data_IF_022139423617
#
_entry.id   IF_022139423617
#
_cell.length_a   1.000
_cell.length_b   1.000
_cell.length_c   1.000
_cell.angle_alpha   90.00
_cell.angle_beta   90.00
_cell.angle_gamma   90.00
#
_symmetry.space_group_name_H-M   'P 1'
#
loop_
_entity.id
_entity.type
_entity.pdbx_description
1 polymer ?
#
# COMPACT_ATOMS: atom_id res chain seq x y z
N UNK A 1 14.10 -3.49 13.43
CA UNK A 1 15.03 -3.60 12.23
C UNK A 1 16.20 -5.33 13.18
N UNK A 2 16.08 -5.18 14.21
CA UNK A 2 17.43 -6.04 15.11
C UNK A 2 16.41 -7.51 14.73
N UNK A 3 15.10 -7.40 15.37
CA UNK A 3 14.11 -8.96 14.77
C UNK A 3 14.31 -9.49 13.36
N UNK A 4 13.93 -8.44 12.39
CA UNK A 4 13.94 -8.84 11.34
C UNK A 4 15.34 -9.36 10.65
N UNK A 5 16.74 -8.72 10.93
CA UNK A 5 17.70 -9.46 10.69
C UNK A 5 17.75 -10.59 11.62
N UNK A 6 17.45 -10.88 12.45
CA UNK A 6 17.62 -12.38 12.87
C UNK A 6 16.80 -13.12 12.81
N UNK A 7 15.49 -13.41 12.14
CA UNK A 7 14.81 -14.05 11.22
C UNK A 7 15.44 -14.38 9.82
N UNK A 8 15.99 -12.84 9.50
CA UNK A 8 16.81 -12.98 7.62
C UNK A 8 18.30 -14.36 8.21
N UNK A 9 18.82 -14.04 9.47
CA UNK A 9 19.91 -14.90 9.39
C UNK A 9 19.23 -16.56 10.06
N UNK A 10 18.37 -16.81 10.51
CA UNK A 10 17.54 -17.95 10.57
C UNK A 10 16.88 -18.74 8.89
N UNK A 11 16.40 -17.67 8.17
CA UNK A 11 15.85 -18.09 6.91
C UNK A 11 17.34 -18.69 5.88
N UNK A 12 18.16 -17.94 5.89
CA UNK A 12 19.59 -18.31 5.61
C UNK A 12 20.50 -19.51 5.81
N UNK A 13 20.18 -19.64 7.07
CA UNK A 13 20.53 -21.12 7.76
C UNK A 13 19.76 -21.80 7.25
N UNK A 14 18.72 -21.85 7.03
CA UNK A 14 17.58 -23.13 6.84
C UNK A 14 17.42 -23.31 5.26
N UNK A 15 18.21 -22.31 4.28
CA UNK A 15 17.93 -22.40 2.98
C UNK A 15 16.91 -21.54 2.28
N UNK A 16 15.60 -20.69 3.55
CA UNK A 16 14.54 -20.42 2.55
C UNK A 16 14.66 -18.68 2.46
N UNK A 17 14.76 -18.71 0.85
CA UNK A 17 14.76 -17.61 0.68
C UNK A 17 13.71 -16.23 1.13
N UNK A 18 13.88 -15.20 1.40
CA UNK A 18 13.21 -14.10 2.41
C UNK A 18 13.01 -12.94 1.38
N UNK A 19 11.92 -11.93 0.67
CA UNK A 19 11.23 -10.66 0.59
C UNK A 19 10.49 -9.90 1.95
N UNK A 20 10.45 -8.94 1.58
CA UNK A 20 9.52 -8.15 2.53
C UNK A 20 8.66 -7.06 1.76
N UNK A 21 7.63 -6.66 2.19
CA UNK A 21 6.72 -6.04 1.68
C UNK A 21 6.44 -4.80 2.05
N UNK A 22 6.60 -3.88 2.43
CA UNK A 22 5.83 -2.44 2.91
C UNK A 22 4.87 -2.47 2.53
N UNK A 23 3.97 -2.36 3.64
CA UNK A 23 2.31 -1.29 3.24
C UNK A 23 2.51 0.29 3.59
N UNK A 24 3.32 1.35 2.95
CA UNK A 24 3.53 2.24 2.85
C UNK A 24 3.39 3.17 4.35
N UNK A 25 3.34 4.45 4.79
CA UNK A 25 4.15 5.21 5.52
C UNK A 25 5.52 4.88 5.81
N UNK A 26 6.50 5.32 4.96
CA UNK A 26 7.57 4.97 5.09
C UNK A 26 8.40 6.09 5.60
N UNK A 27 8.23 7.24 5.11
CA UNK A 27 8.60 8.48 5.63
C UNK A 27 7.46 9.23 7.20
N UNK A 28 6.67 8.95 6.81
CA UNK A 28 5.83 9.81 7.72
C UNK A 28 5.74 11.03 8.06
N UNK A 29 5.03 11.46 9.12
CA UNK A 29 5.31 13.56 8.90
C UNK A 29 6.70 13.81 9.28
N UNK A 30 7.50 13.27 9.42
CA UNK A 30 9.05 13.63 9.71
C UNK A 30 9.60 14.00 8.57
N UNK A 31 9.35 13.53 7.38
CA UNK A 31 9.72 13.85 5.92
C UNK A 31 9.28 15.40 5.87
N UNK A 32 7.99 15.37 5.60
CA UNK A 32 6.95 16.81 5.50
C UNK A 32 7.07 17.92 6.22
N UNK A 33 7.03 17.69 7.28
CA UNK A 33 7.20 18.88 8.48
C UNK A 33 8.04 19.37 8.92
N UNK A 34 9.08 18.67 9.52
CA UNK A 34 10.06 18.26 10.01
C UNK A 34 11.57 18.25 9.29
N UNK A 35 11.39 17.65 8.22
CA UNK A 35 12.58 17.45 7.07
C UNK A 35 13.76 16.34 7.54
N UNK A 36 13.01 15.51 8.40
CA UNK A 36 14.16 14.74 9.08
C UNK A 36 14.16 13.52 8.59
N UNK A 37 13.27 12.96 8.14
CA UNK A 37 13.36 11.89 7.76
C UNK A 37 12.68 11.39 6.34
N UNK A 38 14.00 11.31 4.90
CA UNK A 38 13.71 11.02 4.00
C UNK A 38 13.70 10.02 3.26
N UNK A 39 13.13 9.73 2.05
CA UNK A 39 12.79 8.60 0.62
C UNK A 39 14.29 7.88 1.29
N UNK A 40 15.37 8.43 1.05
CA UNK A 40 16.37 8.36 0.70
C UNK A 40 17.19 8.06 2.11
N UNK A 41 16.43 8.34 3.58
CA UNK A 41 16.92 7.26 4.45
C UNK A 41 16.44 6.26 4.38
N UNK A 42 15.32 6.02 4.57
CA UNK A 42 15.22 4.65 4.23
C UNK A 42 15.35 3.63 3.51
N UNK A 43 15.76 4.03 2.19
CA UNK A 43 16.23 3.26 1.17
C UNK A 43 17.66 2.78 1.67
N UNK A 44 18.38 3.73 2.40
CA UNK A 44 19.81 3.68 2.99
C UNK A 44 19.87 2.61 4.19
N UNK A 45 18.34 2.57 5.03
CA UNK A 45 18.85 2.08 6.47
C UNK A 45 18.12 0.29 5.77
N UNK A 46 17.28 0.07 5.09
CA UNK A 46 16.98 -1.13 4.04
C UNK A 46 18.06 -1.85 3.67
N UNK A 47 18.91 -1.48 2.78
CA UNK A 47 19.65 -1.78 1.92
C UNK A 47 20.93 -2.98 2.26
N UNK A 48 21.32 -2.47 3.69
CA UNK A 48 21.70 -3.91 4.57
C UNK A 48 20.91 -5.09 4.63
N UNK A 49 19.92 -5.21 4.54
CA UNK A 49 18.79 -6.02 4.76
C UNK A 49 19.31 -7.39 3.79
N UNK A 50 19.76 -6.72 2.12
CA UNK A 50 20.01 -7.56 1.41
C UNK A 50 18.81 -8.66 0.99
N UNK A 51 17.46 -8.47 1.03
CA UNK A 51 16.19 -9.17 0.54
C UNK A 51 15.60 -8.23 -0.31
N UNK A 52 14.98 -8.40 -1.48
CA UNK A 52 14.13 -7.71 -2.17
C UNK A 52 12.88 -6.68 -1.25
N UNK A 53 12.67 -5.87 -1.14
CA UNK A 53 11.90 -5.40 -0.29
C UNK A 53 10.86 -3.98 -1.58
N UNK A 54 9.62 -4.74 -1.30
CA UNK A 54 8.14 -4.44 -2.22
C UNK A 54 7.70 -3.43 -1.56
N UNK A 55 7.60 -2.31 -1.92
CA UNK A 55 6.79 -0.86 -1.30
C UNK A 55 5.55 -0.13 -2.08
N UNK A 56 4.85 0.04 -1.25
CA UNK A 56 3.74 1.02 -1.82
C UNK A 56 3.56 2.23 -1.10
N UNK A 57 2.63 3.15 -1.48
CA UNK A 57 3.02 4.69 -0.40
C UNK A 57 1.89 4.24 0.26
N UNK A 58 1.96 5.39 1.34
CA UNK A 58 0.82 5.38 2.26
C UNK A 58 0.47 6.92 2.30
N UNK A 59 -0.41 7.53 3.21
CA UNK A 59 -0.66 8.64 3.15
C UNK A 59 0.35 9.52 3.55
N UNK A 60 1.43 9.36 4.39
CA UNK A 60 2.43 10.13 4.77
C UNK A 60 3.48 10.11 3.73
N UNK A 61 3.91 9.29 2.61
CA UNK A 61 4.57 9.31 1.61
C UNK A 61 4.59 10.40 0.34
N UNK A 62 3.31 11.52 0.05
CA UNK A 62 3.20 12.20 -0.73
C UNK A 62 3.87 13.82 -0.14
N UNK A 63 3.44 14.50 -1.33
CA UNK A 63 4.08 15.88 -0.88
C UNK A 63 3.15 16.83 -0.83
N UNK A 64 2.80 17.00 0.19
CA UNK A 64 1.44 17.74 0.59
C UNK A 64 1.15 19.37 0.18
N UNK A 65 2.44 19.76 -0.65
CA UNK A 65 2.12 21.03 -1.21
C UNK A 65 1.90 21.15 -2.57
N UNK A 66 2.36 20.05 -3.30
CA UNK A 66 1.56 19.71 -4.53
C UNK A 66 0.25 19.54 -4.58
N UNK A 67 -0.83 19.79 -5.25
CA UNK A 67 -2.33 19.99 -5.14
C UNK A 67 -2.83 18.62 -5.87
N UNK A 68 -2.41 18.09 -6.77
CA UNK A 68 -2.36 17.23 -7.24
C UNK A 68 -2.00 15.61 -7.12
N UNK A 69 -2.71 14.99 -7.49
CA UNK A 69 -2.07 13.35 -7.14
C UNK A 69 -0.87 12.92 -7.76
N UNK A 70 -1.17 12.60 -8.95
CA UNK A 70 0.17 12.50 -9.49
C UNK A 70 1.47 13.34 -9.28
N UNK A 71 1.11 14.59 -9.21
CA UNK A 71 2.10 15.65 -8.94
C UNK A 71 2.70 15.14 -7.65
N UNK A 72 1.86 14.87 -6.11
CA UNK A 72 2.20 14.98 -4.97
C UNK A 72 3.21 13.92 -4.78
N UNK A 73 2.88 12.68 -5.43
CA UNK A 73 3.22 11.56 -5.68
C UNK A 73 5.05 11.45 -6.32
N UNK A 74 5.55 12.57 -7.03
CA UNK A 74 6.78 12.58 -7.67
C UNK A 74 8.04 11.79 -6.56
N UNK A 75 7.87 12.45 -5.46
CA UNK A 75 9.67 12.26 -4.68
C UNK A 75 9.13 10.35 -4.71
N UNK A 76 8.01 9.64 -4.00
CA UNK A 76 8.20 8.22 -4.13
C UNK A 76 8.65 7.60 -5.36
N UNK A 77 8.72 8.20 -6.41
CA UNK A 77 8.79 8.04 -8.16
C UNK A 77 9.82 7.88 -8.72
N UNK A 78 10.58 9.09 -7.63
CA UNK A 78 11.93 9.15 -7.65
C UNK A 78 12.72 7.92 -7.37
N UNK A 79 12.33 7.48 -6.05
CA UNK A 79 13.26 7.05 -4.59
C UNK A 79 13.00 5.11 -5.37
N UNK A 80 11.20 4.94 -5.16
CA UNK A 80 10.98 3.88 -5.42
C UNK A 80 10.33 3.10 -6.89
N UNK A 81 10.44 4.30 -7.31
CA UNK A 81 9.68 3.64 -9.00
C UNK A 81 8.13 4.08 -8.60
N UNK A 82 6.76 3.19 -9.70
CA UNK A 82 5.78 3.45 -9.96
C UNK A 82 5.23 3.11 -8.54
N UNK A 83 4.38 3.73 -8.09
CA UNK A 83 3.25 3.31 -6.84
C UNK A 83 2.43 2.08 -7.05
N UNK A 84 2.01 1.72 -8.06
CA UNK A 84 0.99 0.35 -7.91
C UNK A 84 1.91 -0.21 -9.34
N UNK A 85 1.81 -1.52 -8.78
CA UNK A 85 2.96 -2.42 -9.67
C UNK A 85 2.41 -4.15 -9.65
N UNK A 86 2.72 -4.76 -10.49
CA UNK A 86 2.65 -6.42 -10.33
C UNK A 86 4.04 -7.27 -10.29
N UNK A 87 3.95 -8.39 -9.52
CA UNK A 87 4.98 -9.44 -9.76
C UNK A 87 5.16 -10.70 -9.59
N UNK A 88 5.29 -11.68 -9.99
CA UNK A 88 5.02 -13.49 -9.71
C UNK A 88 6.24 -13.89 -8.20
N UNK A 89 5.90 -14.24 -7.85
CA UNK A 89 6.69 -15.13 -6.40
C UNK A 89 6.16 -16.54 -6.71
N UNK A 90 6.79 -17.63 -7.35
CA UNK A 90 6.29 -18.77 -7.46
C UNK A 90 4.89 -19.05 -8.41
N UNK A 91 4.28 -19.92 -7.55
CA UNK A 91 2.75 -19.53 -8.08
C UNK A 91 2.11 -18.67 -7.94
N UNK A 92 2.14 -17.69 -6.71
CA UNK A 92 1.62 -16.80 -6.60
C UNK A 92 1.80 -15.47 -7.36
N UNK A 93 0.71 -14.68 -7.17
CA UNK A 93 1.01 -13.49 -8.15
C UNK A 93 0.39 -11.96 -7.08
N UNK A 94 1.60 -11.14 -7.50
CA UNK A 94 1.81 -10.05 -6.48
C UNK A 94 1.11 -8.95 -6.81
N UNK A 95 0.06 -8.21 -6.25
CA UNK A 95 -0.58 -6.50 -7.21
C UNK A 95 -0.40 -5.88 -6.10
N UNK A 96 0.78 -4.97 -6.11
CA UNK A 96 0.78 -3.86 -4.98
C UNK A 96 -0.05 -2.34 -5.44
N UNK A 97 -1.17 -2.01 -4.90
CA UNK A 97 -2.35 -0.92 -5.18
C UNK A 97 -1.84 0.13 -4.90
N UNK A 98 -1.82 1.33 -5.15
CA UNK A 98 -1.63 2.64 -4.94
C UNK A 98 -3.22 2.88 -4.41
N UNK A 99 -3.73 2.79 -3.08
CA UNK A 99 -5.25 3.01 -2.82
C UNK A 99 -5.09 4.01 -2.30
N UNK A 100 -4.33 5.51 -2.24
CA UNK A 100 -4.58 6.93 -1.50
C UNK A 100 -4.70 7.87 -2.61
N UNK A 101 -5.60 8.37 -2.69
CA UNK A 101 -5.87 9.26 -3.87
C UNK A 101 -5.91 10.81 -3.21
N UNK A 102 -4.40 11.90 -3.34
CA UNK A 102 -4.46 12.84 -2.89
C UNK A 102 -5.04 14.11 -3.56
N UNK A 103 -5.96 14.91 -2.50
CA UNK A 103 -6.52 15.92 -2.83
C UNK A 103 -6.14 17.24 -2.15
N UNK A 104 -4.60 17.45 -1.76
CA UNK A 104 -4.03 18.36 -1.19
C UNK A 104 -4.13 19.88 -1.53
N UNK A 105 -4.39 21.15 -0.70
CA UNK A 105 -4.83 21.85 -1.12
C UNK A 105 -3.11 22.61 -1.10
N UNK A 106 -1.87 22.18 -1.58
CA UNK A 106 -1.36 23.37 -0.89
C UNK A 106 -0.81 24.03 -0.20
N UNK A 107 -0.04 24.63 0.00
CA UNK A 107 0.45 25.68 0.78
C UNK A 107 2.39 25.46 1.22
N UNK A 108 2.21 26.91 2.45
CA UNK A 108 3.53 26.26 3.00
C UNK A 108 4.47 25.51 3.76
N UNK A 109 5.19 24.74 3.26
CA UNK A 109 6.26 23.64 4.03
C UNK A 109 6.08 23.82 5.98
N UNK A 110 5.75 22.77 6.48
CA UNK A 110 5.05 22.63 7.64
C UNK A 110 4.38 22.91 8.24
N UNK A 111 3.25 23.06 7.34
CA UNK A 111 1.91 22.79 7.55
C UNK A 111 1.22 21.91 8.21
N UNK A 112 0.52 21.73 8.62
CA UNK A 112 0.18 19.85 9.17
C UNK A 112 -1.30 20.32 8.20
N UNK A 113 -2.18 20.64 7.97
CA UNK A 113 -3.04 21.64 7.43
C UNK A 113 -3.82 21.11 6.34
N UNK A 114 -2.46 21.19 5.36
CA UNK A 114 -1.82 20.77 3.65
C UNK A 114 -2.64 19.15 3.40
N UNK A 115 -2.51 18.68 3.90
CA UNK A 115 -2.52 17.07 3.48
C UNK A 115 -4.20 16.24 3.93
N UNK A 116 -4.36 16.03 2.11
CA UNK A 116 -6.39 15.72 2.46
C UNK A 116 -6.37 14.44 1.44
N UNK A 117 -6.56 13.28 1.68
CA UNK A 117 -6.61 12.38 1.01
C UNK A 117 -8.18 11.07 1.07
N UNK A 118 -8.40 10.69 -0.10
CA UNK A 118 -9.00 9.69 0.22
C UNK A 118 -8.80 8.11 -0.50
N UNK A 119 -9.26 7.52 -0.21
CA UNK A 119 -9.26 5.91 -0.41
C UNK A 119 -10.19 5.88 -1.63
N UNK A 120 -9.08 4.98 -3.03
CA UNK A 120 -9.62 4.96 -4.26
C UNK A 120 -8.75 4.33 -5.04
N UNK A 121 -8.78 3.98 -6.39
CA UNK A 121 -8.24 3.94 -7.14
C UNK A 121 -8.65 4.62 -8.83
N UNK A 122 -7.46 5.24 -9.31
CA UNK A 122 -7.40 6.17 -10.26
C UNK A 122 -8.07 5.34 -11.43
N UNK A 123 -9.04 5.83 -12.49
CA UNK A 123 -9.45 5.37 -13.56
C UNK A 123 -8.23 4.47 -14.25
N UNK A 124 -6.78 5.36 -14.31
CA UNK A 124 -5.75 4.79 -14.91
C UNK A 124 -5.25 3.36 -14.02
N UNK A 125 -5.02 3.65 -13.02
CA UNK A 125 -4.97 2.22 -11.72
C UNK A 125 -5.73 1.20 -12.45
N UNK A 126 -7.14 1.04 -12.40
CA UNK A 126 -8.26 0.45 -13.02
C UNK A 126 -7.96 -0.67 -14.35
N UNK A 127 -7.61 1.03 -14.99
CA UNK A 127 -7.22 0.48 -16.59
C UNK A 127 -6.29 -0.70 -16.72
N UNK A 128 -5.16 -0.37 -15.74
CA UNK A 128 -3.87 -2.01 -15.73
C UNK A 128 -4.33 -2.60 -14.82
N UNK A 129 -4.94 -2.31 -13.82
CA UNK A 129 -5.36 -3.93 -13.08
C UNK A 129 -5.88 -4.49 -13.80
N UNK A 130 -7.01 -4.14 -14.56
CA UNK A 130 -7.44 -5.32 -15.60
C UNK A 130 -6.45 -5.72 -16.51
N UNK A 131 -5.70 -5.33 -16.97
CA UNK A 131 -5.01 -5.64 -18.41
C UNK A 131 -3.85 -6.57 -18.28
N UNK A 132 -3.37 -6.17 -16.38
CA UNK A 132 -2.66 -7.25 -15.87
C UNK A 132 -3.33 -8.33 -15.55
N UNK A 133 -4.89 -8.65 -14.94
CA UNK A 133 -5.19 -9.68 -14.77
C UNK A 133 -5.36 -10.70 -16.17
N UNK A 134 -5.71 -9.98 -17.12
CA UNK A 134 -5.80 -10.48 -18.48
C UNK A 134 -4.70 -11.93 -18.92
N UNK A 135 -3.92 -11.30 -17.54
CA UNK A 135 -1.89 -12.07 -18.46
C UNK A 135 -2.20 -13.39 -16.87
N UNK A 136 -2.88 -13.21 -15.96
CA UNK A 136 -3.34 -14.13 -14.54
C UNK A 136 -4.15 -15.52 -14.81
N UNK A 137 -4.01 -16.47 -14.93
CA UNK A 137 -4.80 -17.58 -15.30
C UNK A 137 -5.69 -17.23 -13.86
N UNK A 138 -6.76 -17.70 -14.43
CA UNK A 138 -8.11 -17.85 -13.23
C UNK A 138 -7.75 -18.68 -12.70
N UNK A 139 -8.11 -19.05 -11.18
CA UNK A 139 -8.12 -19.27 -9.77
C UNK A 139 -6.75 -19.04 -9.42
N UNK A 140 -6.08 -18.68 -9.94
CA UNK A 140 -4.88 -18.52 -9.86
C UNK A 140 -4.83 -17.32 -7.81
N UNK A 141 -3.87 -17.85 -6.99
CA UNK A 141 -4.06 -17.09 -5.78
C UNK A 141 -3.63 -15.29 -6.27
N UNK A 142 -3.71 -14.62 -5.53
CA UNK A 142 -3.51 -13.26 -5.46
C UNK A 142 -2.93 -12.75 -4.26
N UNK A 143 -2.08 -11.83 -3.97
CA UNK A 143 -1.58 -11.25 -2.80
C UNK A 143 -1.72 -9.20 -2.94
N UNK A 144 -2.90 -9.39 -3.14
CA UNK A 144 -3.47 -7.63 -2.81
C UNK A 144 -2.81 -7.12 -2.11
N UNK A 145 -1.60 -6.05 -1.90
CA UNK A 145 -1.07 -5.04 -0.77
C UNK A 145 -1.37 -3.71 -1.25
N UNK A 146 -2.19 -3.07 -0.49
CA UNK A 146 -2.93 -1.66 -0.45
C UNK A 146 -2.11 -1.42 1.36
N UNK A 147 -2.41 0.34 1.10
CA UNK A 147 -1.82 1.06 2.25
C UNK A 147 -3.51 0.91 3.25
N UNK A 148 -4.08 1.86 3.01
CA UNK A 148 -5.28 1.69 3.60
C UNK A 148 -6.21 0.18 3.66
N UNK A 149 -6.72 -0.54 4.99
CA UNK A 149 -7.47 -1.74 4.73
C UNK A 149 -8.99 -1.31 3.47
N UNK A 150 -8.70 -2.80 2.79
CA UNK A 150 -10.34 -2.68 2.05
C UNK A 150 -11.70 -2.48 2.70
N UNK A 151 -11.74 -3.09 4.05
CA UNK A 151 -12.43 -3.42 4.89
C UNK A 151 -12.60 -2.41 6.10
N UNK A 152 -13.24 -2.18 7.10
CA UNK A 152 -13.59 -1.86 8.40
C UNK A 152 -14.30 -2.71 9.36
N UNK A 153 -14.14 -3.04 10.28
CA UNK A 153 -15.19 -3.71 11.03
C UNK A 153 -14.93 -2.87 12.55
N UNK A 154 -16.85 -2.12 13.05
CA UNK A 154 -16.80 -1.53 13.79
C UNK A 154 -18.04 -1.60 14.06
N UNK A 155 -18.36 -1.22 16.00
CA UNK A 155 -19.97 -1.16 16.73
C UNK A 155 -20.82 -0.06 16.25
N UNK A 156 -21.69 -0.27 15.45
CA UNK A 156 -22.94 1.22 15.92
C UNK A 156 -23.65 1.33 16.80
N UNK A 157 -24.31 2.47 16.72
CA UNK A 157 -25.04 2.37 18.32
C UNK A 157 -25.66 1.91 19.36
N UNK A 158 -26.04 0.25 18.89
CA UNK A 158 -27.13 -0.43 19.21
C UNK A 158 -26.20 -1.26 19.51
N UNK A 159 -25.01 -2.08 19.51
CA UNK A 159 -23.63 -2.60 19.86
C UNK A 159 -23.82 -3.47 18.79
N UNK A 160 -24.42 -3.42 17.69
CA UNK A 160 -24.07 -4.53 16.74
C UNK A 160 -22.42 -4.11 16.07
N UNK A 161 -22.10 -5.19 15.35
CA UNK A 161 -20.81 -5.31 14.64
C UNK A 161 -21.44 -5.36 12.67
N UNK A 162 -20.71 -4.30 12.49
CA UNK A 162 -21.24 -4.17 11.05
C UNK A 162 -19.78 -3.82 10.44
N UNK A 163 -19.97 -3.68 9.00
CA UNK A 163 -18.70 -3.08 7.88
C UNK A 163 -18.84 -1.89 7.30
N UNK A 164 -17.65 -1.34 7.53
CA UNK A 164 -17.44 -0.26 6.92
C UNK A 164 -16.36 -0.32 5.82
N UNK A 165 -16.49 0.58 4.52
CA UNK A 165 -15.83 0.64 3.41
C UNK A 165 -15.12 2.34 3.49
N UNK A 166 -14.21 2.32 3.16
CA UNK A 166 -13.78 3.81 3.13
C UNK A 166 -13.47 4.13 1.44
N UNK A 167 -13.37 3.18 0.86
CA UNK A 167 -13.21 3.30 -0.87
C UNK A 167 -14.48 3.39 -1.17
N UNK A 168 -14.58 3.82 -1.91
CA UNK A 168 -16.15 4.64 -2.88
C UNK A 168 -16.66 2.99 -3.71
N UNK A 169 -17.94 3.36 -3.68
CA UNK A 169 -18.67 2.39 -3.67
C UNK A 169 -18.62 1.38 -5.23
N UNK A 170 -18.49 2.85 -6.23
CA UNK A 170 -17.97 2.24 -7.39
C UNK A 170 -16.98 1.73 -7.80
N UNK A 171 -16.04 2.19 -7.24
CA UNK A 171 -14.71 1.65 -7.28
C UNK A 171 -14.43 0.28 -6.43
N UNK A 172 -15.08 -0.10 -5.83
CA UNK A 172 -14.84 -1.05 -4.76
C UNK A 172 -15.60 -2.08 -5.33
N UNK A 173 -16.95 -2.25 -6.24
CA UNK A 173 -17.39 -3.17 -7.21
C UNK A 173 -16.32 -3.11 -8.39
N UNK A 174 -16.15 -2.42 -8.54
CA UNK A 174 -14.83 -2.47 -10.44
C UNK A 174 -14.14 -3.35 -10.00
N UNK A 175 -13.51 -2.78 -8.74
CA UNK A 175 -12.38 -4.01 -8.02
C UNK A 175 -12.62 -5.10 -8.04
N UNK A 176 -14.07 -5.22 -7.26
CA UNK A 176 -13.86 -6.56 -6.80
C UNK A 176 -14.31 -7.64 -7.92
N UNK A 177 -14.97 -7.14 -9.01
CA UNK A 177 -15.48 -7.99 -10.22
C UNK A 177 -14.49 -8.71 -10.59
N UNK A 178 -12.96 -7.36 -11.33
CA UNK A 178 -11.79 -8.01 -11.43
C UNK A 178 -11.45 -9.11 -10.46
N UNK A 179 -11.62 -8.90 -9.18
CA UNK A 179 -10.39 -9.80 -8.57
C UNK A 179 -11.47 -11.22 -8.59
N UNK A 180 -12.83 -11.18 -8.36
CA UNK A 180 -13.82 -12.26 -8.39
C UNK A 180 -13.51 -13.39 -9.03
N UNK A 181 -12.29 -14.05 -10.44
CA UNK A 181 -12.48 -15.05 -10.36
C UNK A 181 -10.97 -15.77 -10.00
N UNK A 182 -10.66 -14.79 -9.06
CA UNK A 182 -9.21 -15.06 -8.21
C UNK A 182 -9.53 -15.60 -6.41
N UNK A 183 -9.01 -16.56 -5.85
CA UNK A 183 -8.35 -16.31 -4.47
C UNK A 183 -7.57 -15.31 -3.73
N UNK A 184 -8.32 -14.18 -3.54
CA UNK A 184 -7.14 -13.24 -2.98
C UNK A 184 -7.41 -12.32 -1.29
N UNK A 185 -6.12 -12.68 -0.88
CA UNK A 185 -5.72 -12.20 0.11
C UNK A 185 -5.30 -10.65 0.14
N UNK A 186 -5.35 -9.88 0.82
CA UNK A 186 -5.39 -8.36 0.68
C UNK A 186 -4.38 -8.07 2.65
N UNK A 187 -3.69 -7.58 2.11
CA UNK A 187 -2.64 -7.34 2.93
C UNK A 187 -2.56 -5.86 3.09
N UNK A 188 -3.07 -5.15 4.35
CA UNK A 188 -3.00 -3.62 4.17
C UNK A 188 -2.09 -3.36 5.93
N UNK A 189 -2.40 -1.75 6.00
CA UNK A 189 -1.60 -1.40 6.70
C UNK A 189 -2.73 0.06 7.38
N UNK A 190 -2.13 0.95 7.87
CA UNK A 190 -2.77 2.40 7.90
C UNK A 190 -3.12 2.41 8.92
N UNK A 191 -3.72 1.59 9.92
CA UNK A 191 -4.81 1.72 11.27
C UNK A 191 -4.38 1.11 12.34
N UNK A 192 -2.70 0.71 12.12
CA UNK A 192 -2.41 0.79 13.33
C UNK A 192 -2.53 -0.97 14.04
N UNK A 193 -3.54 -1.58 13.95
CA UNK A 193 -4.43 -2.54 14.32
C UNK A 193 -3.92 -4.01 13.55
N UNK A 194 -3.87 -5.04 14.44
CA UNK A 194 -3.17 -6.37 13.60
C UNK A 194 -4.90 -7.17 13.54
N UNK A 195 -5.85 -7.22 12.93
CA UNK A 195 -6.55 -8.13 12.43
C UNK A 195 -6.68 -8.73 11.39
N UNK A 196 -7.86 -10.00 11.41
CA UNK A 196 -7.93 -10.79 9.94
C UNK A 196 -9.60 -10.91 10.00
N UNK A 197 -9.77 -10.34 8.94
CA UNK A 197 -11.40 -10.33 8.35
C UNK A 197 -11.80 -11.26 7.03
N UNK A 198 -12.65 -11.87 6.94
CA UNK A 198 -13.69 -12.50 5.74
C UNK A 198 -14.21 -11.78 4.95
N UNK A 199 -14.13 -11.82 3.69
CA UNK A 199 -14.97 -10.83 2.86
C UNK A 199 -15.51 -11.80 1.86
N UNK A 200 -17.30 -12.01 2.00
CA UNK A 200 -18.05 -12.68 1.39
C UNK A 200 -18.20 -12.23 0.15
#
# INVERSE_FOLDING_TARGET
KADLRKQLAQARADGVSLYAMSLGDLTWDEYWYKNSYQPSHYRRQMADLDIPIYNIPGNHDNDPYVADDFGSEAPWREHFGPTYYSFDIGEIHYIQLDDTLFANTGGAQGTVGNLSYTQGLTADQLRWLEADLRQVPTGKTLFVGMHIQFTTRYRIADGKLTWGYYMPADCRTKMLELLAPYTVHFVTGHTHINYTNFID
#
